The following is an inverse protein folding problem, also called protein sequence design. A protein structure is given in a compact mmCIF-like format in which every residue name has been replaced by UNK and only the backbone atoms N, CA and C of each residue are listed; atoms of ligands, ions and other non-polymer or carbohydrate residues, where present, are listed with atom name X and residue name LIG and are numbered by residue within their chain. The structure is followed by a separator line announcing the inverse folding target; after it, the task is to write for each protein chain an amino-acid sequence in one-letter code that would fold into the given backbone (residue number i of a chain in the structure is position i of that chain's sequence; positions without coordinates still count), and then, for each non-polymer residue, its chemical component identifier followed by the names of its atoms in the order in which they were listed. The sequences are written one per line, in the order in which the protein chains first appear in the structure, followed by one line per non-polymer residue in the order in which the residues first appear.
data_IF_217257947547
#
_entry.id   IF_217257947547
#
_cell.length_a   1.000
_cell.length_b   1.000
_cell.length_c   1.000
_cell.angle_alpha   90.00
_cell.angle_beta   90.00
_cell.angle_gamma   90.00
#
_symmetry.space_group_name_H-M   'P 1'
#
loop_
_entity.id
_entity.type
_entity.pdbx_description
1 polymer ?
#
# COMPACT_ATOMS: atom_id res chain seq x y z
N UNK A 1 0.34 -4.68 -16.17
CA UNK A 1 0.32 -3.39 -14.98
C UNK A 1 1.60 -4.44 -14.12
N UNK A 2 2.04 -3.31 -13.37
CA UNK A 2 2.59 -4.13 -11.96
C UNK A 2 1.82 -3.65 -10.90
N UNK A 3 1.44 -4.58 -9.94
CA UNK A 3 0.39 -4.12 -8.63
C UNK A 3 1.94 -4.81 -7.29
N UNK A 4 1.34 -4.28 -6.32
CA UNK A 4 1.82 -4.44 -4.90
C UNK A 4 0.87 -4.20 -3.97
N UNK A 5 1.31 -4.61 -2.27
CA UNK A 5 0.82 -4.18 -1.77
C UNK A 5 1.45 -3.69 -0.56
N UNK A 6 1.21 -2.52 0.37
CA UNK A 6 1.73 -2.00 1.31
C UNK A 6 0.71 -2.42 2.29
N UNK A 7 1.24 -2.55 3.40
CA UNK A 7 0.69 -3.51 4.91
C UNK A 7 1.52 -2.86 6.17
N UNK A 8 0.30 -2.57 6.98
CA UNK A 8 0.47 -2.27 8.22
C UNK A 8 0.73 -3.68 9.36
N UNK A 9 2.02 -3.44 10.15
CA UNK A 9 2.19 -4.74 10.54
C UNK A 9 2.52 -3.85 12.01
N UNK A 10 1.90 -4.74 12.92
CA UNK A 10 2.31 -4.44 14.60
C UNK A 10 3.98 -5.27 14.54
N UNK A 11 5.05 -5.40 14.95
CA UNK A 11 6.23 -5.67 15.34
C UNK A 11 6.02 -6.54 16.50
N UNK A 12 6.66 -7.74 16.54
CA UNK A 12 6.78 -8.49 18.12
C UNK A 12 7.26 -8.28 18.88
N UNK A 13 7.02 -7.88 20.22
CA UNK A 13 7.47 -7.15 21.14
C UNK A 13 6.93 -5.85 21.05
N UNK A 14 5.99 -5.60 20.93
CA UNK A 14 5.39 -3.72 20.65
C UNK A 14 5.31 -3.52 21.68
N UNK A 15 5.16 -2.60 22.67
CA UNK A 15 5.34 -2.11 24.08
C UNK A 15 3.71 -2.28 24.08
N UNK A 16 3.38 -1.45 23.04
CA UNK A 16 1.88 -0.71 23.20
C UNK A 16 1.09 -1.23 21.81
N UNK A 17 1.13 -2.76 21.99
CA UNK A 17 0.68 -3.39 20.95
C UNK A 17 -1.10 -3.58 20.89
N UNK A 18 -1.61 -3.17 22.16
CA UNK A 18 -3.43 -2.85 22.00
C UNK A 18 -3.40 -1.98 21.47
N UNK A 19 -2.97 -0.29 21.51
CA UNK A 19 -2.86 0.74 21.01
C UNK A 19 -3.01 0.55 19.23
N UNK A 20 -1.71 0.03 18.87
CA UNK A 20 -1.12 -0.33 17.77
C UNK A 20 -2.67 -0.90 16.61
N UNK A 21 -3.19 -2.59 17.72
CA UNK A 21 -4.31 -3.52 17.01
C UNK A 21 -5.11 -1.70 16.37
N UNK A 22 -5.59 -1.08 17.64
CA UNK A 22 -6.47 -0.01 17.74
C UNK A 22 -6.60 0.83 16.86
N UNK A 23 -5.38 1.44 16.85
CA UNK A 23 -4.73 2.68 15.36
C UNK A 23 -5.13 1.37 14.11
N UNK A 24 -4.71 0.01 14.04
CA UNK A 24 -5.00 -0.71 12.76
C UNK A 24 -6.37 -0.58 12.29
N UNK A 25 -7.42 -1.29 13.25
CA UNK A 25 -8.53 -1.04 13.01
C UNK A 25 -9.11 -0.06 12.44
N UNK A 26 -8.49 1.31 13.42
CA UNK A 26 -9.19 2.52 12.65
C UNK A 26 -8.81 3.18 11.50
N UNK A 27 -7.67 2.48 10.93
CA UNK A 27 -7.17 2.35 9.60
C UNK A 27 -8.09 1.99 8.35
N UNK A 28 -8.38 0.64 8.78
CA UNK A 28 -9.12 -0.41 8.01
C UNK A 28 -10.83 0.22 7.98
N UNK A 29 -11.26 1.11 8.42
CA UNK A 29 -12.33 1.56 8.41
C UNK A 29 -12.71 2.08 7.39
N UNK A 30 -14.06 2.44 6.48
CA UNK A 30 -14.27 2.14 5.39
C UNK A 30 -14.30 4.08 4.69
N UNK A 31 -14.22 4.77 5.42
CA UNK A 31 -13.85 5.85 5.60
C UNK A 31 -12.77 6.33 5.63
N UNK A 32 -11.97 6.06 6.38
CA UNK A 32 -10.13 6.34 7.38
C UNK A 32 -9.96 5.75 5.53
N UNK A 33 -10.32 4.81 5.43
CA UNK A 33 -9.32 4.25 4.43
C UNK A 33 -9.52 5.16 3.00
N UNK A 34 -10.82 5.02 2.50
CA UNK A 34 -11.33 6.08 1.42
C UNK A 34 -9.77 7.50 1.49
N UNK A 35 -9.83 8.34 2.54
CA UNK A 35 -9.32 9.37 2.83
C UNK A 35 -7.61 9.09 2.71
N UNK A 36 -7.29 8.05 3.20
CA UNK A 36 -5.67 7.89 2.82
C UNK A 36 -5.77 7.57 0.92
N UNK A 37 -6.79 6.66 0.24
CA UNK A 37 -6.85 6.70 -1.15
C UNK A 37 -6.81 8.15 -1.84
N UNK A 38 -7.26 8.97 -1.23
CA UNK A 38 -7.63 10.05 -1.84
C UNK A 38 -6.33 11.20 -1.67
N UNK A 39 -5.85 10.88 -0.23
CA UNK A 39 -4.75 11.33 -0.41
C UNK A 39 -3.28 10.91 -1.21
N UNK A 40 -3.25 9.86 -1.09
CA UNK A 40 -2.14 9.04 -1.89
C UNK A 40 -2.37 8.42 -3.02
N UNK A 41 -3.58 9.16 -4.29
CA UNK A 41 -3.93 8.83 -4.82
C UNK A 41 -3.79 6.88 -5.75
N UNK A 42 -4.22 6.35 -4.53
CA UNK A 42 -3.95 4.83 -4.75
C UNK A 42 -4.92 4.05 -4.58
N UNK A 43 -5.81 2.75 -5.06
CA UNK A 43 -6.57 2.22 -4.75
C UNK A 43 -6.48 1.39 -3.28
N UNK A 44 -7.35 0.87 -2.32
CA UNK A 44 -7.38 0.38 -1.45
C UNK A 44 -8.16 -1.13 -1.17
N UNK A 45 -8.00 -2.14 -0.35
CA UNK A 45 -8.55 -3.41 -0.71
C UNK A 45 -9.89 -3.07 0.51
N UNK A 46 -10.36 -2.09 1.12
CA UNK A 46 -11.09 -1.94 1.72
C UNK A 46 -12.85 -2.36 1.16
N UNK A 47 -13.57 -2.97 1.58
CA UNK A 47 -14.87 -2.88 1.11
C UNK A 47 -15.63 -2.13 1.77
N UNK A 48 -16.62 -1.31 0.82
CA UNK A 48 -17.07 0.31 1.20
C UNK A 48 -16.51 1.42 0.74
N UNK A 49 -15.42 1.44 1.00
CA UNK A 49 -14.44 2.37 0.97
C UNK A 49 -14.48 3.64 -0.22
N UNK A 50 -15.38 2.93 -0.98
CA UNK A 50 -15.59 3.29 -2.60
C UNK A 50 -16.59 4.37 -2.36
N UNK A 51 -17.42 4.56 -1.46
CA UNK A 51 -18.30 5.21 -1.27
C UNK A 51 -18.13 6.45 -0.99
N UNK A 52 -16.89 6.86 -0.20
CA UNK A 52 -16.50 7.68 0.24
C UNK A 52 -15.11 8.37 -0.19
N UNK A 53 -14.49 7.49 -1.48
CA UNK A 53 -13.95 8.18 -2.53
C UNK A 53 -14.27 9.08 -3.33
N UNK A 54 -13.31 9.81 -3.93
CA UNK A 54 -13.89 11.42 -4.41
C UNK A 54 -13.86 10.69 -6.66
N UNK A 55 -14.84 11.46 -6.64
CA UNK A 55 -14.84 10.73 -8.09
C UNK A 55 -13.92 10.66 -9.21
N UNK A 56 -12.99 12.13 -9.08
CA UNK A 56 -11.81 11.67 -9.47
C UNK A 56 -11.02 10.28 -9.65
N UNK A 57 -10.58 10.21 -8.59
CA UNK A 57 -10.03 8.50 -8.43
C UNK A 57 -11.01 7.61 -8.82
N UNK A 58 -12.39 7.68 -8.48
CA UNK A 58 -13.31 6.25 -9.02
C UNK A 58 -13.05 6.08 -10.51
N UNK A 59 -12.69 7.02 -11.27
CA UNK A 59 -12.83 7.47 -12.64
C UNK A 59 -11.48 7.11 -12.73
N UNK A 60 -10.21 6.90 -12.40
CA UNK A 60 -8.89 7.00 -12.73
C UNK A 60 -8.63 5.43 -12.85
N UNK A 61 -7.77 5.33 -14.41
CA UNK A 61 -7.71 3.80 -14.56
C UNK A 61 -7.02 3.14 -14.06
N UNK A 62 -6.00 3.80 -13.15
CA UNK A 62 -4.94 3.53 -12.36
C UNK A 62 -5.68 2.91 -11.26
N UNK A 63 -6.68 3.33 -10.65
CA UNK A 63 -7.38 2.32 -9.46
C UNK A 63 -8.27 1.26 -9.75
N UNK A 64 -9.06 1.99 -11.02
CA UNK A 64 -9.96 0.58 -11.79
C UNK A 64 -9.53 0.34 -13.10
N UNK A 65 -8.41 -0.55 -13.04
CA UNK A 65 -8.00 -0.82 -14.24
C UNK A 65 -8.93 -2.05 -15.27
N UNK A 66 -9.36 -1.27 -16.34
CA UNK A 66 -10.19 -2.47 -17.15
C UNK A 66 -10.02 -4.09 -17.09
N UNK A 67 -10.58 -4.81 -17.33
CA UNK A 67 -10.85 -6.16 -16.79
C UNK A 67 -9.63 -7.34 -17.79
N UNK A 68 -9.45 -6.61 -18.51
CA UNK A 68 -8.57 -7.17 -19.59
C UNK A 68 -6.99 -7.32 -19.55
N UNK A 69 -6.87 -5.81 -18.54
CA UNK A 69 -5.04 -5.79 -18.08
C UNK A 69 -4.75 -6.83 -17.26
N UNK A 70 -4.12 -7.17 -18.03
CA UNK A 70 -2.80 -8.26 -17.22
C UNK A 70 -1.98 -7.37 -16.18
N UNK A 71 -2.36 -7.59 -15.04
CA UNK A 71 -1.29 -7.72 -13.49
C UNK A 71 -0.37 -8.78 -13.31
N UNK A 72 0.60 -7.67 -12.66
CA UNK A 72 1.30 -9.17 -12.28
C UNK A 72 2.29 -8.67 -10.93
N UNK A 73 2.39 -9.12 -10.01
CA UNK A 73 2.86 -8.71 -9.09
C UNK A 73 4.53 -9.01 -9.35
N UNK A 74 5.38 -7.34 -8.25
CA UNK A 74 7.03 -7.42 -8.54
C UNK A 74 7.63 -8.70 -7.83
N UNK A 75 8.01 -8.89 -8.41
CA UNK A 75 8.97 -10.56 -8.13
C UNK A 75 9.93 -9.95 -6.76
N UNK A 76 10.05 -10.82 -6.11
CA UNK A 76 11.38 -10.27 -5.09
C UNK A 76 12.37 -10.65 -5.91
N UNK A 77 13.47 -9.60 -5.50
CA UNK A 77 14.67 -9.76 -6.06
C UNK A 77 15.95 -11.23 -5.52
N UNK A 78 16.31 -11.42 -5.89
CA UNK A 78 17.10 -12.52 -5.68
C UNK A 78 18.61 -11.81 -4.38
N UNK A 79 19.27 -12.41 -3.39
CA UNK A 79 19.79 -11.66 -2.38
C UNK A 79 20.76 -11.25 -3.14
N UNK A 80 21.57 -11.29 -3.72
CA UNK A 80 22.83 -10.41 -4.52
C UNK A 80 22.37 -9.84 -5.07
N UNK A 81 20.97 -9.34 -5.90
CA UNK A 81 20.53 -8.32 -6.54
C UNK A 81 19.72 -7.19 -4.98
N UNK A 82 19.35 -7.35 -4.19
CA UNK A 82 19.55 -6.93 -2.95
C UNK A 82 20.67 -6.20 -2.56
N UNK A 83 21.63 -6.79 -2.59
CA UNK A 83 22.74 -6.50 -1.54
C UNK A 83 23.71 -5.18 -2.81
N UNK A 84 23.53 -5.75 -3.75
CA UNK A 84 24.15 -4.73 -4.92
C UNK A 84 23.60 -3.41 -4.57
N UNK A 85 21.71 -3.38 -5.00
CA UNK A 85 21.31 -2.14 -4.69
C UNK A 85 21.49 -1.53 -3.06
N UNK A 86 21.56 -1.98 -2.20
CA UNK A 86 22.12 -1.45 -0.63
C UNK A 86 23.79 -0.63 -0.55
N UNK A 87 24.58 -1.67 -1.56
CA UNK A 87 25.54 -0.66 -1.84
C UNK A 87 25.65 0.69 -2.60
N UNK A 88 24.89 0.19 -3.82
CA UNK A 88 24.37 1.47 -4.94
C UNK A 88 23.96 2.26 -3.69
N UNK A 89 23.33 2.42 -3.13
CA UNK A 89 22.32 3.50 -2.40
C UNK A 89 23.23 3.83 -1.42
N UNK A 90 23.57 3.27 -0.36
CA UNK A 90 24.70 3.81 0.60
C UNK A 90 25.90 4.54 -0.09
N UNK A 91 26.28 4.49 -1.69
CA UNK A 91 27.28 4.94 -1.96
C UNK A 91 26.73 6.46 -2.32
N UNK A 92 25.22 6.87 -2.45
CA UNK A 92 24.22 7.62 -2.91
C UNK A 92 24.15 8.89 -1.54
N UNK A 93 24.29 8.19 -0.31
CA UNK A 93 23.82 8.89 0.43
C UNK A 93 25.44 9.26 1.35
N UNK A 94 26.38 9.07 0.66
CA UNK A 94 27.78 9.51 1.19
C UNK A 94 27.93 11.08 0.37
#
# INVERSE_FOLDING_TARGET
MVTWFDNVAVPVGAKNRDNALKFVAFMLEPENAALQSNFAGYANGIAGSSAYMNDELKAAPEVNPPADIKTMFSLTCSKKALQLQDRVWTKLKQ
#
